data_IF_030541019515
#
_entry.id   IF_030541019515
#
_cell.length_a   1.000
_cell.length_b   1.000
_cell.length_c   1.000
_cell.angle_alpha   90.00
_cell.angle_beta   90.00
_cell.angle_gamma   90.00
#
_symmetry.space_group_name_H-M   'P 1'
#
loop_
_entity.id
_entity.type
_entity.pdbx_description
1 polymer ?
#
# COMPACT_ATOMS: atom_id res chain seq x y z
N UNK A 1 -14.32 -10.89 22.32
CA UNK A 1 -15.11 -9.86 21.24
C UNK A 1 -16.11 -11.03 20.55
N UNK A 2 -17.26 -10.09 19.93
CA UNK A 2 -18.10 -11.69 19.42
C UNK A 2 -17.55 -11.03 17.98
N UNK A 3 -16.77 -10.51 17.30
CA UNK A 3 -16.46 -9.93 15.83
C UNK A 3 -15.24 -10.84 15.70
N UNK A 4 -14.59 -11.14 16.51
CA UNK A 4 -13.04 -12.33 16.19
C UNK A 4 -13.44 -13.36 15.33
N UNK A 5 -13.31 -13.27 13.99
CA UNK A 5 -13.90 -14.74 13.34
C UNK A 5 -12.22 -16.05 13.65
N UNK A 6 -11.75 -15.58 15.03
CA UNK A 6 -10.52 -17.05 15.31
C UNK A 6 -8.84 -16.69 14.18
N UNK A 7 -9.13 -15.98 13.27
CA UNK A 7 -8.37 -15.35 12.16
C UNK A 7 -6.90 -15.25 12.81
N UNK A 8 -6.24 -16.57 12.54
CA UNK A 8 -5.01 -16.20 12.81
C UNK A 8 -3.88 -15.65 12.09
N UNK A 9 -3.32 -14.14 12.19
CA UNK A 9 -2.72 -13.75 11.38
C UNK A 9 -1.17 -13.80 11.54
N UNK A 10 -0.39 -14.74 10.04
CA UNK A 10 1.31 -15.06 10.17
C UNK A 10 2.03 -14.14 10.61
N UNK A 11 2.58 -13.83 11.37
CA UNK A 11 3.47 -12.60 11.86
C UNK A 11 4.45 -11.66 10.53
N UNK A 12 4.95 -13.38 10.09
CA UNK A 12 6.37 -12.55 8.68
C UNK A 12 5.32 -12.22 7.47
N UNK A 13 3.76 -11.87 7.68
CA UNK A 13 3.11 -11.51 6.12
C UNK A 13 2.04 -9.95 7.19
N UNK A 14 2.42 -9.76 8.38
CA UNK A 14 1.93 -8.89 8.84
C UNK A 14 2.41 -7.36 8.47
N UNK A 15 2.25 -6.30 7.66
CA UNK A 15 2.86 -4.79 7.61
C UNK A 15 2.12 -3.81 8.68
N UNK A 16 2.63 -3.34 9.16
CA UNK A 16 2.38 -2.03 10.05
C UNK A 16 2.37 -0.54 9.31
N UNK A 17 1.52 0.07 9.05
CA UNK A 17 1.72 1.34 8.34
C UNK A 17 0.73 2.39 9.05
N UNK A 18 1.77 3.84 9.30
CA UNK A 18 0.64 4.43 9.68
C UNK A 18 0.02 5.44 8.53
N UNK A 19 -1.01 5.78 8.95
CA UNK A 19 -2.30 6.50 7.80
C UNK A 19 -2.54 8.06 8.01
N UNK A 20 -2.09 8.48 7.55
CA UNK A 20 -2.39 10.34 7.36
C UNK A 20 -3.01 10.65 6.44
N UNK A 21 -4.54 11.17 6.32
CA UNK A 21 -5.26 11.67 5.17
C UNK A 21 -5.39 10.81 3.96
N UNK A 22 -5.79 9.43 4.43
CA UNK A 22 -6.19 8.41 3.22
C UNK A 22 -4.80 7.86 3.03
N UNK A 23 -3.69 8.53 3.49
CA UNK A 23 -2.45 7.72 2.94
C UNK A 23 -1.47 7.02 3.62
N UNK A 24 -0.61 6.58 2.84
CA UNK A 24 0.72 5.85 3.67
C UNK A 24 1.59 6.60 4.13
N UNK A 25 1.92 7.33 5.60
CA UNK A 25 2.74 8.32 5.82
C UNK A 25 4.02 7.44 6.06
N UNK A 26 3.86 6.50 6.85
CA UNK A 26 5.25 5.27 7.50
C UNK A 26 4.96 3.95 7.60
N UNK A 27 5.60 3.43 7.23
CA UNK A 27 5.69 1.51 7.44
C UNK A 27 7.12 1.81 8.29
N UNK A 28 5.85 0.77 9.25
CA UNK A 28 6.94 0.23 10.79
C UNK A 28 7.67 -1.14 10.05
N UNK A 29 9.31 -1.31 10.13
CA UNK A 29 9.80 -2.02 10.33
C UNK A 29 9.81 -3.28 11.99
N UNK A 30 10.40 -4.02 12.13
CA UNK A 30 10.33 -4.69 13.53
C UNK A 30 11.12 -3.97 14.34
N UNK A 31 12.02 -2.68 14.15
CA UNK A 31 13.31 -2.51 14.83
C UNK A 31 12.56 -0.31 14.96
N UNK A 32 11.24 -0.38 14.52
CA UNK A 32 10.78 0.91 14.35
C UNK A 32 10.14 1.41 15.92
N UNK A 33 11.40 2.47 16.62
CA UNK A 33 10.66 2.56 17.39
C UNK A 33 9.28 2.95 17.73
N UNK A 34 8.22 2.75 18.73
CA UNK A 34 6.75 3.37 18.64
C UNK A 34 6.50 4.70 19.28
N UNK A 35 7.20 5.44 19.41
CA UNK A 35 7.49 6.38 20.56
C UNK A 35 7.33 7.77 19.55
N UNK A 36 7.16 7.60 17.88
CA UNK A 36 6.78 8.25 16.89
C UNK A 36 6.28 8.19 16.27
N UNK A 37 4.99 7.75 17.17
CA UNK A 37 3.49 7.62 16.70
C UNK A 37 2.40 9.18 16.82
N UNK A 38 2.49 10.13 16.32
CA UNK A 38 1.64 11.19 16.21
C UNK A 38 0.08 10.47 17.49
N UNK A 39 -0.57 11.62 17.86
CA UNK A 39 -1.65 11.48 18.53
C UNK A 39 -3.14 11.23 17.12
N UNK A 40 -2.77 11.54 15.92
CA UNK A 40 -3.54 11.80 15.07
C UNK A 40 -3.65 10.32 13.96
N UNK A 41 -2.52 9.87 13.90
CA UNK A 41 -2.04 9.17 13.26
C UNK A 41 -2.81 7.62 13.52
N UNK A 42 -3.69 7.15 12.42
CA UNK A 42 -4.40 5.69 12.10
C UNK A 42 -3.28 4.43 11.95
N UNK A 43 -2.25 3.74 12.89
CA UNK A 43 -2.08 2.62 12.45
C UNK A 43 -2.86 1.46 12.05
N UNK A 44 -2.83 1.12 11.07
CA UNK A 44 -3.41 -0.31 10.50
C UNK A 44 -2.29 -1.12 10.72
N UNK A 45 -2.76 -2.47 10.81
CA UNK A 45 -2.23 -3.92 10.33
C UNK A 45 -2.79 -4.37 9.04
N UNK A 46 -1.79 -4.69 8.09
CA UNK A 46 -1.87 -5.60 6.94
C UNK A 46 -1.67 -6.70 6.53
N UNK A 47 -2.64 -7.55 6.28
CA UNK A 47 -2.05 -8.93 6.09
C UNK A 47 -1.37 -8.87 4.64
N UNK A 48 -0.30 -9.20 4.46
CA UNK A 48 0.10 -9.17 2.72
C UNK A 48 -0.28 -10.55 2.41
N UNK A 49 0.08 -10.76 1.04
CA UNK A 49 0.30 -12.19 0.65
C UNK A 49 1.61 -13.01 0.24
N UNK A 50 2.25 -11.81 0.46
CA UNK A 50 3.91 -12.53 0.07
C UNK A 50 4.42 -12.26 1.78
N UNK A 51 5.76 -13.59 1.91
CA UNK A 51 6.33 -12.62 3.54
C UNK A 51 7.36 -11.52 3.52
N UNK A 52 7.08 -10.81 4.36
CA UNK A 52 7.86 -9.35 4.15
C UNK A 52 9.25 -9.90 4.60
N UNK A 53 9.76 -10.94 5.33
CA UNK A 53 11.02 -11.25 5.12
C UNK A 53 11.93 -11.65 3.99
N UNK A 54 11.39 -11.95 2.80
CA UNK A 54 11.63 -12.56 1.26
C UNK A 54 12.62 -11.30 0.88
N UNK A 55 13.78 -11.96 1.15
CA UNK A 55 14.79 -10.67 0.74
C UNK A 55 14.98 -10.59 -1.28
N UNK A 56 14.15 -11.53 -1.68
CA UNK A 56 14.28 -11.70 -3.28
C UNK A 56 13.03 -12.32 -3.88
N UNK A 57 12.38 -10.87 -3.89
CA UNK A 57 10.71 -11.11 -4.39
C UNK A 57 10.86 -10.68 -5.63
N UNK A 58 10.04 -11.36 -6.66
CA UNK A 58 9.99 -11.32 -7.72
C UNK A 58 8.82 -10.53 -7.68
N UNK A 59 8.20 -10.01 -6.69
CA UNK A 59 6.69 -8.80 -6.65
C UNK A 59 7.26 -7.80 -5.13
N UNK A 60 6.33 -6.92 -5.10
CA UNK A 60 6.75 -6.11 -4.50
C UNK A 60 5.42 -5.24 -4.29
N UNK A 61 4.99 -5.03 -2.69
CA UNK A 61 3.69 -4.30 -2.49
C UNK A 61 4.05 -3.02 -2.89
N UNK A 62 2.89 -2.53 -3.56
CA UNK A 62 2.55 -1.18 -3.71
C UNK A 62 1.78 -0.60 -2.89
N UNK A 63 1.45 0.37 -2.25
CA UNK A 63 0.59 1.55 -1.84
C UNK A 63 -0.07 1.90 -3.15
N UNK A 64 -1.58 1.82 -2.77
CA UNK A 64 -2.66 2.68 -3.53
C UNK A 64 -3.43 2.86 -2.33
N UNK A 65 -3.89 4.20 -3.12
CA UNK A 65 -4.74 5.35 -2.53
C UNK A 65 -5.80 5.79 -3.35
N UNK A 66 -6.77 5.71 -2.89
CA UNK A 66 -7.93 6.23 -3.43
C UNK A 66 -8.91 7.60 -3.49
N UNK A 67 -8.61 8.44 -4.31
CA UNK A 67 -9.29 9.83 -4.97
C UNK A 67 -10.05 10.10 -5.64
N UNK A 68 -11.00 11.18 -4.97
CA UNK A 68 -11.92 11.51 -5.67
C UNK A 68 -11.47 12.77 -6.60
N UNK A 69 -11.41 12.92 -8.09
CA UNK A 69 -11.16 13.40 -9.27
C UNK A 69 -11.62 14.79 -8.71
N UNK A 70 -13.14 14.86 -8.61
CA UNK A 70 -13.84 16.09 -8.47
C UNK A 70 -13.70 16.82 -7.26
N UNK A 71 -13.46 16.20 -6.00
CA UNK A 71 -13.32 17.05 -4.75
C UNK A 71 -11.63 17.18 -4.20
N UNK A 72 -11.17 16.49 -5.70
CA UNK A 72 -9.38 16.20 -5.01
C UNK A 72 -9.17 15.79 -3.77
N UNK A 73 -10.00 15.05 -2.93
CA UNK A 73 -9.39 14.80 -1.19
C UNK A 73 -9.33 13.12 -1.66
N UNK A 74 -8.77 12.43 -0.80
CA UNK A 74 -8.61 11.09 -0.51
C UNK A 74 -9.39 10.69 0.30
N UNK A 75 -9.63 9.11 -0.18
CA UNK A 75 -10.54 8.54 0.82
C UNK A 75 -10.47 7.04 1.08
N UNK A 76 -11.46 6.62 1.81
CA UNK A 76 -10.99 5.24 2.36
C UNK A 76 -9.45 4.73 2.67
N UNK A 77 -9.51 3.07 2.89
CA UNK A 77 -8.26 2.56 3.69
C UNK A 77 -7.42 2.79 2.71
N UNK A 78 -5.91 3.20 2.34
CA UNK A 78 -5.12 3.00 1.30
C UNK A 78 -4.68 1.20 1.05
N UNK A 79 -4.77 0.26 0.32
CA UNK A 79 -4.46 -0.57 0.19
C UNK A 79 -3.29 -1.34 -0.36
N UNK A 80 -2.57 -2.01 -0.10
CA UNK A 80 -1.25 -2.99 -1.01
C UNK A 80 -1.51 -3.56 -2.38
N UNK A 81 -1.07 -3.72 -3.50
CA UNK A 81 -1.22 -4.30 -4.21
C UNK A 81 0.03 -5.30 -4.46
N UNK A 82 0.07 -6.28 -4.53
CA UNK A 82 1.38 -7.27 -4.91
C UNK A 82 1.35 -7.10 -6.20
N UNK A 83 2.30 -6.72 -7.28
CA UNK A 83 2.64 -6.63 -8.40
C UNK A 83 4.23 -6.85 -8.72
N UNK A 84 4.33 -7.47 -9.98
CA UNK A 84 5.70 -7.90 -10.42
C UNK A 84 6.64 -6.73 -9.82
N UNK A 85 8.06 -7.10 -9.94
CA UNK A 85 8.78 -6.04 -9.08
C UNK A 85 9.82 -5.55 -10.93
N UNK A 86 9.36 -5.92 -12.13
CA UNK A 86 10.44 -5.95 -13.04
C UNK A 86 9.46 -5.90 -13.78
N UNK A 87 9.25 -5.61 -15.22
CA UNK A 87 8.44 -5.14 -16.29
C UNK A 87 7.10 -5.67 -15.88
N UNK A 88 6.07 -4.85 -14.77
CA UNK A 88 5.60 -4.52 -14.71
C UNK A 88 4.53 -3.63 -15.43
N UNK A 89 3.02 -4.15 -15.86
CA UNK A 89 2.44 -3.53 -17.20
C UNK A 89 1.28 -2.79 -16.18
N UNK A 90 0.53 -2.27 -17.13
CA UNK A 90 -0.99 -1.51 -16.93
C UNK A 90 -1.89 -3.04 -16.65
N UNK A 91 -1.82 -3.70 -16.95
CA UNK A 91 -2.31 -5.30 -17.01
C UNK A 91 -2.12 -6.11 -15.37
N UNK A 92 -0.68 -5.76 -14.96
CA UNK A 92 -0.63 -6.39 -13.84
C UNK A 92 -1.66 -5.40 -12.47
N UNK A 93 -1.32 -4.27 -12.79
CA UNK A 93 -1.72 -3.31 -11.19
C UNK A 93 -3.40 -3.80 -11.61
N UNK A 94 -3.92 -3.59 -12.80
CA UNK A 94 -5.57 -4.12 -12.89
C UNK A 94 -6.11 -5.25 -12.55
N UNK A 95 -5.32 -6.65 -12.43
CA UNK A 95 -5.50 -7.51 -11.73
C UNK A 95 -5.56 -7.81 -10.40
N UNK A 96 -3.80 -6.82 -10.31
CA UNK A 96 -3.96 -6.78 -8.81
C UNK A 96 -5.24 -6.13 -8.25
N UNK A 97 -5.81 -4.86 -8.26
CA UNK A 97 -7.21 -4.57 -8.16
C UNK A 97 -8.14 -5.06 -8.51
N UNK A 98 -8.39 -5.89 -8.97
CA UNK A 98 -9.47 -6.74 -9.14
C UNK A 98 -9.24 -7.61 -8.58
N UNK A 99 -8.03 -7.95 -7.78
CA UNK A 99 -8.09 -9.43 -7.08
C UNK A 99 -8.32 -8.63 -5.43
N UNK A 100 -7.79 -7.51 -4.91
CA UNK A 100 -7.86 -6.26 -3.91
C UNK A 100 -9.54 -6.22 -3.56
N UNK A 101 -10.17 -5.46 -4.48
CA UNK A 101 -11.24 -5.17 -4.62
C UNK A 101 -11.88 -5.69 -4.84
N UNK A 102 -12.10 -6.59 -5.86
CA UNK A 102 -12.99 -7.52 -6.30
C UNK A 102 -14.06 -8.18 -5.53
N UNK A 103 -13.60 -8.64 -4.65
CA UNK A 103 -14.39 -9.57 -2.93
C UNK A 103 -15.29 -8.06 -2.50
N UNK A 104 -14.77 -6.95 -2.53
CA UNK A 104 -15.78 -5.79 -1.82
C UNK A 104 -16.42 -4.86 -2.45
N UNK A 105 -16.71 -4.96 -3.83
CA UNK A 105 -16.93 -4.38 -5.15
C UNK A 105 -17.09 -5.23 -6.18
N UNK A 106 -18.03 -5.59 -6.94
CA UNK A 106 -18.47 -6.59 -8.06
C UNK A 106 -18.38 -5.31 -9.35
N UNK A 107 -16.78 -5.36 -9.87
CA UNK A 107 -16.01 -4.25 -10.69
C UNK A 107 -16.91 -4.75 -12.01
N UNK A 108 -18.03 -5.27 -12.05
CA UNK A 108 -18.84 -6.12 -13.31
C UNK A 108 -20.30 -6.15 -13.08
N UNK A 109 -20.93 -5.76 -13.17
CA UNK A 109 -21.60 -5.78 -14.37
C UNK A 109 -22.47 -4.05 -14.35
N UNK A 110 -22.26 -3.05 -14.89
CA UNK A 110 -23.26 -2.13 -15.14
C UNK A 110 -23.66 -1.41 -16.55
N UNK A 111 -24.86 -1.53 -16.84
CA UNK A 111 -25.39 -0.77 -18.17
C UNK A 111 -24.74 0.59 -18.53
N UNK A 112 -24.32 0.47 -20.08
CA UNK A 112 -23.63 1.87 -20.70
C UNK A 112 -24.70 3.30 -20.24
N UNK A 113 -25.79 3.22 -19.71
CA UNK A 113 -26.89 3.84 -19.88
C UNK A 113 -26.90 5.08 -18.80
N UNK A 114 -26.07 4.63 -17.59
CA UNK A 114 -25.69 5.24 -16.21
C UNK A 114 -24.52 6.10 -16.29
N UNK A 115 -24.80 7.79 -16.34
CA UNK A 115 -23.55 8.41 -16.04
C UNK A 115 -22.61 7.99 -14.85
N UNK A 116 -21.64 7.21 -15.06
CA UNK A 116 -20.36 6.88 -14.21
C UNK A 116 -19.44 8.18 -13.55
N UNK A 117 -19.58 8.24 -12.34
CA UNK A 117 -18.13 8.66 -11.76
C UNK A 117 -17.20 7.70 -12.19
N UNK A 118 -16.35 8.05 -13.24
CA UNK A 118 -15.19 7.24 -12.89
C UNK A 118 -14.39 7.34 -11.82
N UNK A 119 -14.39 5.79 -10.88
CA UNK A 119 -13.63 6.00 -10.14
C UNK A 119 -11.68 5.66 -11.04
N UNK A 120 -11.66 6.86 -10.49
CA UNK A 120 -9.78 6.81 -10.52
C UNK A 120 -9.22 6.36 -9.38
N UNK A 121 -8.42 5.41 -9.54
CA UNK A 121 -7.59 5.08 -8.81
C UNK A 121 -5.94 6.25 -9.12
N UNK A 122 -6.05 7.19 -8.59
CA UNK A 122 -4.26 7.43 -9.09
C UNK A 122 -3.14 6.76 -8.20
N UNK A 123 -2.44 6.49 -8.84
CA UNK A 123 -1.07 5.59 -8.55
C UNK A 123 -0.24 6.80 -8.49
N UNK A 124 0.42 7.31 -6.99
CA UNK A 124 0.74 8.03 -6.46
C UNK A 124 2.49 7.66 -6.61
N UNK A 125 3.79 7.51 -7.52
CA UNK A 125 5.04 7.30 -7.28
C UNK A 125 5.54 8.29 -6.54
N UNK A 126 5.96 7.87 -5.19
CA UNK A 126 6.86 8.31 -4.44
C UNK A 126 8.13 7.59 -4.90
N UNK A 127 8.85 8.37 -5.76
CA UNK A 127 10.54 7.91 -5.81
C UNK A 127 11.12 8.50 -5.04
N UNK A 128 11.26 8.71 -3.39
CA UNK A 128 11.93 8.71 -2.56
C UNK A 128 13.36 9.28 -3.32
N UNK A 129 13.70 10.50 -3.89
CA UNK A 129 15.74 10.37 -4.13
C UNK A 129 16.17 9.96 -2.19
N UNK A 130 17.43 9.39 -2.85
CA UNK A 130 17.96 9.41 -1.36
C UNK A 130 19.25 10.19 -1.80
N UNK A 131 19.49 11.64 -0.96
CA UNK A 131 20.68 12.62 -0.72
C UNK A 131 21.82 11.47 -0.20
N UNK A 132 22.37 11.35 -0.98
CA UNK A 132 23.77 10.95 -1.47
C UNK A 132 24.48 11.69 -0.13
N UNK A 133 24.88 11.47 0.97
CA UNK A 133 25.07 11.72 2.11
C UNK A 133 26.86 11.44 2.21
N UNK A 134 27.59 10.74 0.61
CA UNK A 134 29.07 10.51 1.26
C UNK A 134 29.55 11.87 0.85
N UNK A 135 30.22 12.16 2.05
CA UNK A 135 31.48 12.74 2.13
C UNK A 135 32.60 11.24 1.44
N UNK A 136 33.65 12.14 0.95
CA UNK A 136 34.56 11.44 -0.04
C UNK A 136 35.66 11.31 0.98
N UNK A 137 36.11 9.79 0.58
CA UNK A 137 37.04 9.18 1.53
C UNK A 137 37.98 9.44 2.66
N UNK A 138 38.33 8.95 3.20
CA UNK A 138 39.73 8.86 4.17
C UNK A 138 40.36 7.47 4.03
N UNK A 139 41.26 7.20 3.14
CA UNK A 139 42.29 6.14 3.21
C UNK A 139 43.31 6.63 4.13
N UNK A 140 43.77 5.72 5.12
CA UNK A 140 44.61 5.97 6.54
C UNK A 140 45.01 4.56 6.78
N UNK A 141 46.08 3.85 5.93
CA UNK A 141 46.95 2.90 6.38
C UNK A 141 47.05 2.32 7.74
#
# INVERSE_FOLDING_TARGET
>A
ASDYDGHQPKPDYILAAEIYNHRVHLQYGDNTLLTSILERDCVVFYEVSDSLKKLDSDKILMPCTFRDDYYHYNFGLPIYLSVPRHDCKGKDIQEALQKAIGNFIPLSTTDPSENKSLYSASLVFTQSYSPTSKPLKAYLD
#
